data_IF_418083611763
#
_entry.id   IF_418083611763
#
_cell.length_a   1.000
_cell.length_b   1.000
_cell.length_c   1.000
_cell.angle_alpha   90.00
_cell.angle_beta   90.00
_cell.angle_gamma   90.00
#
_symmetry.space_group_name_H-M   'P 1'
#
loop_
_entity.id
_entity.type
_entity.pdbx_description
1 polymer ?
#
# COMPACT_ATOMS: atom_id res chain seq x y z
N UNK A 1 -100.07 14.38 77.14
CA UNK A 1 -99.14 14.10 75.55
C UNK A 1 -97.45 14.81 75.92
N UNK A 2 -96.70 14.05 75.65
CA UNK A 2 -95.49 14.61 75.73
C UNK A 2 -94.80 14.39 74.36
N UNK A 3 -94.51 15.45 73.79
CA UNK A 3 -93.97 15.58 72.71
C UNK A 3 -92.46 15.59 72.37
N UNK A 4 -91.78 14.28 71.71
CA UNK A 4 -90.61 14.03 71.69
C UNK A 4 -89.72 14.96 70.56
N UNK A 5 -88.87 15.59 70.92
CA UNK A 5 -88.24 16.75 69.82
C UNK A 5 -87.20 15.17 69.64
N UNK A 6 -87.51 15.62 68.01
CA UNK A 6 -86.43 15.10 67.00
C UNK A 6 -85.28 15.51 67.16
N UNK A 7 -84.07 14.44 67.36
CA UNK A 7 -82.55 14.90 66.70
C UNK A 7 -82.35 15.01 65.77
N UNK A 8 -82.08 16.58 65.62
CA UNK A 8 -81.15 16.41 64.16
C UNK A 8 -80.12 16.09 64.25
N UNK A 9 -80.15 15.30 62.96
CA UNK A 9 -78.70 14.21 62.24
C UNK A 9 -78.00 15.49 62.23
N UNK A 10 -76.51 15.26 62.88
CA UNK A 10 -75.40 16.12 62.68
C UNK A 10 -74.85 16.54 60.88
N UNK A 11 -75.02 17.95 60.81
CA UNK A 11 -74.26 18.31 59.13
C UNK A 11 -73.21 17.87 59.36
N UNK A 12 -71.89 17.07 60.13
CA UNK A 12 -70.78 17.15 60.03
C UNK A 12 -70.13 16.07 58.97
N UNK A 13 -70.52 15.61 58.05
CA UNK A 13 -69.99 14.67 57.24
C UNK A 13 -70.07 15.62 55.60
N UNK A 14 -70.33 16.71 55.37
CA UNK A 14 -70.20 17.48 54.24
C UNK A 14 -68.84 18.65 54.05
N UNK A 15 -68.43 18.53 55.67
CA UNK A 15 -67.56 19.98 55.96
C UNK A 15 -66.28 19.63 56.00
N UNK A 16 -65.79 18.22 56.39
CA UNK A 16 -64.50 17.36 56.21
C UNK A 16 -63.86 16.65 54.94
N UNK A 17 -65.05 16.40 54.33
CA UNK A 17 -64.83 15.89 52.77
C UNK A 17 -63.75 17.08 51.65
N UNK A 18 -64.42 18.24 51.25
CA UNK A 18 -64.02 19.10 51.03
C UNK A 18 -62.74 19.82 51.31
N UNK A 19 -62.32 19.61 52.46
CA UNK A 19 -60.52 20.11 52.97
C UNK A 19 -59.89 19.15 52.60
N UNK A 20 -60.43 17.32 52.94
CA UNK A 20 -59.77 16.13 52.82
C UNK A 20 -59.04 15.89 51.05
N UNK A 21 -60.23 16.67 50.19
CA UNK A 21 -59.85 16.25 48.57
C UNK A 21 -58.88 17.63 48.18
N UNK A 22 -59.18 18.73 48.66
CA UNK A 22 -58.65 20.03 48.32
C UNK A 22 -56.79 19.51 48.95
N UNK A 23 -56.88 18.77 50.19
CA UNK A 23 -55.34 18.35 50.24
C UNK A 23 -54.84 17.40 49.50
N UNK A 24 -55.57 16.18 48.99
CA UNK A 24 -55.05 15.18 48.54
C UNK A 24 -54.70 15.86 46.83
N UNK A 25 -55.96 16.70 46.15
CA UNK A 25 -55.75 17.29 44.83
C UNK A 25 -53.87 18.01 44.96
N UNK A 26 -54.04 18.78 46.23
CA UNK A 26 -52.63 19.62 46.38
C UNK A 26 -51.25 18.40 45.99
N UNK A 27 -51.39 17.51 46.86
CA UNK A 27 -50.23 16.16 47.26
C UNK A 27 -50.16 15.86 45.75
N UNK A 28 -50.87 15.49 44.75
CA UNK A 28 -51.12 15.08 43.45
C UNK A 28 -50.91 16.02 42.53
N UNK A 29 -51.18 17.18 42.79
CA UNK A 29 -50.49 18.26 42.10
C UNK A 29 -48.89 18.48 42.19
N UNK A 30 -48.71 18.29 43.23
CA UNK A 30 -46.96 18.46 43.95
C UNK A 30 -46.35 17.12 43.42
N UNK A 31 -46.60 16.29 44.05
CA UNK A 31 -46.02 15.33 43.36
C UNK A 31 -46.24 14.78 41.67
N UNK A 32 -46.97 15.60 40.83
CA UNK A 32 -46.65 15.52 39.31
C UNK A 32 -46.29 16.16 39.06
N UNK A 33 -45.95 17.66 39.16
CA UNK A 33 -45.37 18.61 39.33
C UNK A 33 -43.72 18.47 39.27
N UNK A 34 -43.46 17.49 40.81
CA UNK A 34 -41.80 16.84 41.41
C UNK A 34 -41.68 16.21 39.99
N UNK A 35 -42.63 14.74 39.37
CA UNK A 35 -41.88 14.01 38.54
C UNK A 35 -42.02 14.97 37.25
N UNK A 36 -42.64 15.55 36.67
CA UNK A 36 -42.69 16.49 35.51
C UNK A 36 -41.19 17.42 35.66
N UNK A 37 -40.78 17.92 36.56
CA UNK A 37 -39.50 18.93 36.91
C UNK A 37 -38.48 17.65 36.81
N UNK A 38 -38.50 16.41 37.31
CA UNK A 38 -37.17 15.41 37.48
C UNK A 38 -36.66 15.12 35.67
N UNK A 39 -38.16 15.12 34.82
CA UNK A 39 -38.20 14.52 33.44
C UNK A 39 -37.79 15.42 33.00
N UNK A 40 -37.93 16.88 32.95
CA UNK A 40 -37.46 17.84 32.62
C UNK A 40 -35.61 17.82 32.27
N UNK A 41 -35.08 17.98 33.65
CA UNK A 41 -34.15 18.10 34.56
C UNK A 41 -32.95 16.51 33.50
N UNK A 42 -33.85 15.29 33.32
CA UNK A 42 -33.23 14.49 32.49
C UNK A 42 -32.83 14.45 30.98
N UNK A 43 -34.01 15.07 30.85
CA UNK A 43 -34.15 15.12 29.55
C UNK A 43 -32.75 17.03 29.02
N UNK A 44 -33.01 17.69 29.97
CA UNK A 44 -31.91 18.15 29.28
C UNK A 44 -30.33 17.98 29.82
N UNK A 45 -30.30 16.81 31.04
CA UNK A 45 -29.21 16.08 30.91
C UNK A 45 -28.61 15.60 30.09
N UNK A 46 -29.49 14.69 29.32
CA UNK A 46 -29.29 13.62 28.01
C UNK A 46 -29.47 14.74 26.68
N UNK A 47 -29.70 15.84 26.29
CA UNK A 47 -29.17 16.56 25.38
C UNK A 47 -28.00 17.56 25.48
N UNK A 48 -27.84 17.62 26.93
CA UNK A 48 -26.38 18.57 27.16
C UNK A 48 -25.59 17.47 26.46
N UNK A 49 -25.48 16.10 27.07
CA UNK A 49 -24.46 14.70 27.14
C UNK A 49 -24.44 14.68 25.51
N UNK A 50 -26.02 14.63 24.36
CA UNK A 50 -25.68 14.38 23.19
C UNK A 50 -24.90 15.48 22.25
N UNK A 51 -24.71 16.65 22.67
CA UNK A 51 -24.30 17.83 22.74
C UNK A 51 -23.15 18.26 23.00
N UNK A 52 -22.59 17.93 24.38
CA UNK A 52 -21.29 17.25 24.00
C UNK A 52 -20.72 17.14 23.53
N UNK A 53 -21.12 15.23 23.34
CA UNK A 53 -20.68 14.34 23.09
C UNK A 53 -20.39 14.80 21.23
N UNK A 54 -21.30 15.25 20.50
CA UNK A 54 -21.14 15.79 19.02
C UNK A 54 -20.11 16.95 19.56
N UNK A 55 -19.77 17.65 20.42
CA UNK A 55 -18.52 18.41 20.47
C UNK A 55 -17.32 18.34 20.81
N UNK A 56 -17.28 16.97 21.44
CA UNK A 56 -15.37 16.10 22.07
C UNK A 56 -15.51 15.82 20.23
N UNK A 57 -13.98 16.60 20.35
CA UNK A 57 -13.16 16.28 19.14
C UNK A 57 -13.20 14.56 19.33
N UNK A 58 -13.23 14.04 18.20
CA UNK A 58 -12.87 12.33 17.88
C UNK A 58 -11.45 11.78 18.73
N UNK A 59 -11.53 11.82 20.02
CA UNK A 59 -10.06 10.73 20.35
C UNK A 59 -10.05 9.82 20.28
N UNK A 60 -10.96 9.09 19.63
CA UNK A 60 -11.02 7.79 19.21
C UNK A 60 -10.91 7.43 17.70
N UNK A 61 -9.73 7.75 17.33
CA UNK A 61 -8.84 7.75 16.46
C UNK A 61 -7.84 8.23 16.70
N UNK A 62 -6.26 7.33 16.48
CA UNK A 62 -4.98 8.14 15.76
C UNK A 62 -5.55 8.42 14.20
N UNK A 63 -6.09 9.52 13.84
CA UNK A 63 -6.29 9.20 12.24
C UNK A 63 -4.74 8.66 11.97
N UNK A 64 -5.50 7.41 11.25
CA UNK A 64 -4.45 6.58 10.67
C UNK A 64 -3.88 6.95 9.39
N UNK A 65 -2.63 8.15 9.94
CA UNK A 65 -1.57 8.41 8.45
C UNK A 65 -2.08 7.71 7.36
N UNK A 66 -2.65 8.39 6.24
CA UNK A 66 -3.04 7.89 4.94
C UNK A 66 -1.44 6.84 4.64
N UNK A 67 -2.13 5.64 4.26
CA UNK A 67 -1.05 4.32 4.48
C UNK A 67 -1.08 4.46 2.88
N UNK A 68 -0.10 5.93 2.79
CA UNK A 68 0.76 6.26 1.39
C UNK A 68 2.11 6.29 1.72
N UNK A 69 2.72 5.79 0.65
CA UNK A 69 4.32 6.08 0.53
C UNK A 69 4.65 7.41 1.12
N UNK A 70 5.49 7.30 1.50
CA UNK A 70 6.27 8.25 2.13
C UNK A 70 7.83 8.59 2.03
N UNK A 71 8.37 9.65 0.88
CA UNK A 71 9.65 9.97 0.85
C UNK A 71 10.75 10.03 1.87
N UNK A 72 11.14 8.92 2.17
CA UNK A 72 12.34 8.68 3.48
C UNK A 72 14.14 9.83 2.92
N UNK A 73 13.57 10.90 3.19
CA UNK A 73 14.81 12.04 2.59
C UNK A 73 16.20 11.87 4.14
N UNK A 74 16.23 11.15 4.23
CA UNK A 74 17.65 11.12 5.10
C UNK A 74 17.86 9.59 5.12
N UNK A 75 17.87 8.72 4.69
CA UNK A 75 17.89 7.29 5.53
C UNK A 75 19.26 6.73 4.32
N UNK A 76 20.12 5.58 4.77
CA UNK A 76 21.52 5.53 4.07
C UNK A 76 20.84 4.76 3.14
N UNK A 77 21.79 4.40 1.63
CA UNK A 77 21.05 3.00 0.79
C UNK A 77 21.28 2.58 1.56
N UNK A 78 20.35 0.87 0.72
CA UNK A 78 20.80 -0.19 1.22
C UNK A 78 21.29 -0.93 0.12
N UNK A 79 21.56 -0.29 -0.85
CA UNK A 79 21.78 -1.39 -2.18
C UNK A 79 22.61 -0.19 -3.32
N UNK A 80 23.63 -0.36 -3.78
CA UNK A 80 24.24 0.20 -4.78
C UNK A 80 24.30 -0.52 -6.10
N UNK A 81 24.65 0.30 -6.98
CA UNK A 81 24.44 -0.26 -8.36
C UNK A 81 26.07 0.54 -8.87
N UNK A 82 26.87 -0.78 -9.53
CA UNK A 82 28.52 0.16 -9.83
C UNK A 82 28.50 1.21 -10.80
N UNK A 83 28.52 2.23 -10.72
CA UNK A 83 28.66 3.70 -11.31
C UNK A 83 29.44 3.33 -13.33
N UNK A 84 30.11 2.37 -12.75
CA UNK A 84 30.60 1.50 -14.49
C UNK A 84 29.38 1.12 -15.19
N UNK A 85 28.16 0.66 -14.74
CA UNK A 85 27.24 0.13 -15.35
C UNK A 85 27.04 1.09 -16.67
N UNK A 86 26.87 2.09 -16.40
CA UNK A 86 25.99 3.06 -17.49
C UNK A 86 26.88 4.68 -17.46
N UNK A 87 27.94 4.58 -17.74
CA UNK A 87 29.02 5.94 -18.11
C UNK A 87 28.58 6.63 -18.33
N UNK A 88 28.50 8.30 -17.94
CA UNK A 88 28.33 8.87 -18.64
C UNK A 88 26.45 9.39 -18.49
N UNK A 89 26.24 8.64 -17.32
CA UNK A 89 24.72 8.87 -16.76
C UNK A 89 24.93 9.62 -15.43
N UNK A 90 24.08 10.41 -15.04
CA UNK A 90 23.44 10.87 -13.25
C UNK A 90 22.72 10.02 -12.81
N UNK A 91 23.13 9.31 -12.16
CA UNK A 91 22.44 8.39 -10.94
C UNK A 91 21.46 9.10 -9.76
N UNK A 92 20.21 8.46 -9.45
CA UNK A 92 19.74 9.23 -8.31
C UNK A 92 19.11 8.25 -7.48
N UNK A 93 19.39 8.32 -6.16
CA UNK A 93 18.35 7.13 -5.67
C UNK A 93 17.37 7.57 -4.61
N UNK A 94 16.81 7.15 -4.62
CA UNK A 94 15.11 7.51 -3.50
C UNK A 94 14.64 6.05 -2.97
N UNK A 95 14.33 6.55 -1.50
CA UNK A 95 13.91 5.65 -0.35
C UNK A 95 12.28 6.12 -0.49
N UNK A 96 11.48 5.23 -0.50
CA UNK A 96 10.36 4.92 0.07
C UNK A 96 9.51 4.31 1.12
N UNK A 97 8.95 4.45 2.65
CA UNK A 97 8.65 3.79 3.46
C UNK A 97 7.03 3.70 3.40
N UNK A 98 6.76 2.15 3.28
CA UNK A 98 5.31 2.44 4.07
C UNK A 98 4.94 1.85 5.48
N UNK A 99 3.66 2.82 5.84
CA UNK A 99 3.70 2.46 7.27
C UNK A 99 3.65 1.22 7.90
N UNK A 100 3.51 0.09 7.28
CA UNK A 100 3.19 -0.95 7.17
C UNK A 100 4.55 -2.31 7.41
N UNK A 101 5.71 -1.24 7.01
CA UNK A 101 6.97 -2.05 6.72
C UNK A 101 7.53 -1.80 5.82
N UNK A 102 6.81 -1.91 4.67
CA UNK A 102 7.36 -1.90 3.29
C UNK A 102 8.29 -0.80 3.27
N UNK A 103 9.24 -1.69 2.48
CA UNK A 103 10.78 -0.53 1.57
C UNK A 103 10.73 -0.62 0.40
N UNK A 104 10.90 0.54 -0.70
CA UNK A 104 11.08 0.60 -1.59
C UNK A 104 12.14 1.66 -1.97
N UNK A 105 13.22 0.99 -2.40
CA UNK A 105 14.53 1.98 -3.25
C UNK A 105 14.47 1.74 -4.51
N UNK A 106 14.80 3.28 -5.23
CA UNK A 106 14.26 3.38 -6.71
C UNK A 106 15.67 4.19 -7.36
N UNK A 107 16.16 3.52 -8.20
CA UNK A 107 17.42 4.25 -9.15
C UNK A 107 16.92 4.30 -10.29
N UNK A 108 17.12 6.21 -10.30
CA UNK A 108 17.19 6.66 -11.81
C UNK A 108 18.26 7.08 -12.42
N UNK A 109 18.41 6.66 -13.74
CA UNK A 109 19.18 6.91 -14.55
C UNK A 109 18.92 8.17 -15.66
N UNK A 110 19.72 9.50 -15.89
CA UNK A 110 19.54 10.21 -16.53
C UNK A 110 20.65 9.67 -17.34
N UNK A 111 20.28 10.87 -18.75
CA UNK A 111 21.14 10.87 -19.75
C UNK A 111 21.79 12.13 -19.97
N UNK A 112 22.36 12.88 -21.28
CA UNK A 112 22.66 14.20 -21.03
C UNK A 112 20.87 14.63 -21.31
N UNK A 113 21.18 16.11 -20.41
CA UNK A 113 19.51 17.62 -20.69
C UNK A 113 18.39 16.00 -19.48
N UNK A 114 19.10 15.83 -18.53
CA UNK A 114 18.35 14.70 -17.64
C UNK A 114 16.82 13.88 -18.38
N UNK A 115 17.28 13.20 -19.81
CA UNK A 115 16.22 12.58 -19.85
C UNK A 115 16.81 11.12 -19.55
N UNK A 116 15.52 10.32 -18.94
CA UNK A 116 15.57 9.13 -18.09
C UNK A 116 15.48 8.05 -18.86
N UNK A 117 16.49 7.36 -18.77
CA UNK A 117 17.11 6.12 -19.78
C UNK A 117 16.82 4.49 -19.07
N UNK A 118 16.91 4.46 -18.00
CA UNK A 118 16.53 3.61 -17.19
C UNK A 118 16.09 3.88 -15.51
N UNK A 119 15.79 2.95 -15.23
CA UNK A 119 14.83 2.57 -13.82
C UNK A 119 15.22 1.36 -12.82
N UNK A 120 15.62 1.72 -11.58
CA UNK A 120 15.73 0.21 -11.01
C UNK A 120 14.87 0.21 -9.91
N UNK A 121 13.78 -0.35 -9.53
CA UNK A 121 12.90 -0.38 -8.41
C UNK A 121 12.72 -1.67 -7.52
N UNK A 122 13.67 -1.37 -6.43
CA UNK A 122 13.88 -2.77 -5.50
C UNK A 122 12.90 -2.26 -4.30
N UNK A 123 11.96 -3.53 -4.29
CA UNK A 123 10.94 -3.70 -3.59
C UNK A 123 10.96 -4.66 -2.43
N UNK A 124 10.75 -4.56 -1.36
CA UNK A 124 10.57 -5.29 0.00
C UNK A 124 9.36 -4.85 0.68
N UNK A 125 8.23 -5.99 0.58
CA UNK A 125 7.24 -6.37 1.32
C UNK A 125 7.25 -5.71 2.76
N UNK A 126 5.90 -5.10 3.40
CA UNK A 126 6.23 -5.43 4.97
C UNK A 126 4.99 -5.92 4.88
N UNK A 127 4.43 -5.78 5.83
CA UNK A 127 2.98 -6.13 6.18
C UNK A 127 1.76 -6.26 5.26
N UNK A 128 2.09 -5.61 4.81
CA UNK A 128 1.18 -4.98 3.58
C UNK A 128 0.78 -5.70 2.59
N UNK A 129 1.58 -6.60 2.30
CA UNK A 129 1.24 -7.91 1.01
C UNK A 129 0.40 -9.04 1.54
N UNK A 130 0.61 -9.03 3.17
CA UNK A 130 -0.53 -10.41 3.29
C UNK A 130 -1.75 -9.64 3.19
N UNK A 131 -2.32 -8.31 2.97
CA UNK A 131 -3.74 -8.93 2.97
C UNK A 131 -3.96 -8.52 1.20
N UNK A 132 -2.85 -8.42 0.20
CA UNK A 132 -3.22 -8.77 -0.89
C UNK A 132 -3.16 -9.89 -1.67
N UNK A 133 -4.09 -10.65 -1.88
CA UNK A 133 -4.43 -12.58 -2.16
C UNK A 133 -3.25 -12.81 -3.06
N UNK A 134 -2.17 -13.62 -3.28
CA UNK A 134 -1.32 -13.78 -4.21
C UNK A 134 -0.89 -12.96 -5.25
N UNK A 135 0.74 -13.35 -5.32
CA UNK A 135 1.86 -12.69 -6.05
C UNK A 135 1.00 -12.33 -7.59
N UNK A 136 0.70 -13.31 -7.93
CA UNK A 136 -0.04 -12.73 -8.91
C UNK A 136 -1.48 -11.76 -9.09
N UNK A 137 -2.12 -11.99 -7.88
CA UNK A 137 -3.21 -10.72 -7.93
C UNK A 137 -2.16 -9.36 -7.55
N UNK A 138 -1.22 -9.37 -7.12
CA UNK A 138 -0.25 -8.22 -6.51
C UNK A 138 -0.08 -7.65 -8.32
N UNK A 139 0.54 -8.86 -8.79
CA UNK A 139 1.11 -8.04 -10.39
C UNK A 139 0.32 -7.49 -11.06
N UNK A 140 -0.85 -8.29 -10.91
CA UNK A 140 -2.59 -7.89 -12.31
C UNK A 140 -2.60 -6.38 -11.64
N UNK A 141 -2.23 -6.03 -10.17
CA UNK A 141 -2.67 -4.66 -9.67
C UNK A 141 -1.87 -3.28 -9.94
N UNK A 142 -0.65 -3.59 -10.06
CA UNK A 142 0.69 -3.11 -10.06
C UNK A 142 1.00 -3.32 -12.01
N UNK A 143 0.80 -3.52 -12.81
CA UNK A 143 0.25 -3.89 -14.26
C UNK A 143 -0.57 -2.50 -15.13
N UNK A 144 -1.26 -2.18 -13.71
CA UNK A 144 -2.15 -1.00 -13.79
C UNK A 144 -2.52 0.11 -12.74
N UNK A 145 -1.48 1.36 -13.33
CA UNK A 145 -1.91 2.26 -12.34
C UNK A 145 -1.91 3.58 -13.40
N UNK A 146 -1.65 3.31 -14.74
CA UNK A 146 -1.57 4.28 -15.59
C UNK A 146 -1.58 3.96 -17.24
N UNK A 147 -2.39 2.96 -17.58
CA UNK A 147 -3.10 2.32 -18.88
C UNK A 147 -2.36 1.05 -18.83
N UNK A 148 -2.95 -0.14 -18.95
CA UNK A 148 -2.28 -1.44 -19.91
C UNK A 148 -2.48 -0.89 -21.27
N UNK A 149 -1.61 0.04 -21.49
CA UNK A 149 -1.28 -0.15 -23.32
C UNK A 149 0.08 -1.39 -23.56
N UNK A 150 -0.98 -2.88 -23.13
CA UNK A 150 -0.66 -3.74 -23.73
C UNK A 150 1.25 -4.17 -23.63
N UNK A 151 1.53 -4.41 -22.51
CA UNK A 151 2.72 -5.20 -22.44
C UNK A 151 2.99 -6.16 -23.05
N UNK A 152 3.80 -6.40 -24.29
CA UNK A 152 4.36 -7.84 -24.72
C UNK A 152 5.35 -8.70 -24.03
N UNK A 153 5.31 -9.82 -24.15
CA UNK A 153 6.59 -10.37 -23.54
C UNK A 153 7.86 -9.83 -24.62
N UNK A 154 8.58 -9.94 -24.18
CA UNK A 154 10.15 -9.68 -24.95
C UNK A 154 10.92 -10.79 -24.62
N UNK A 155 10.59 -11.57 -24.01
CA UNK A 155 11.78 -12.56 -23.71
C UNK A 155 12.40 -12.68 -22.25
N UNK A 156 13.41 -13.42 -21.97
CA UNK A 156 13.43 -13.76 -20.52
C UNK A 156 15.13 -13.76 -20.88
N UNK A 157 15.80 -13.33 -19.58
CA UNK A 157 17.15 -13.05 -19.59
C UNK A 157 17.58 -13.88 -18.53
N UNK A 158 18.96 -14.08 -17.97
CA UNK A 158 19.57 -14.20 -17.56
C UNK A 158 20.28 -13.09 -16.19
N UNK A 159 20.06 -13.56 -15.15
CA UNK A 159 20.81 -12.46 -13.85
C UNK A 159 21.42 -13.42 -12.92
N UNK A 160 22.14 -12.84 -11.69
CA UNK A 160 22.50 -13.47 -10.69
C UNK A 160 21.62 -13.71 -9.81
N UNK A 161 20.05 -13.20 -9.86
CA UNK A 161 18.94 -13.23 -9.43
C UNK A 161 17.78 -14.69 -10.41
N UNK A 162 18.82 -15.44 -10.90
CA UNK A 162 18.17 -16.30 -11.51
C UNK A 162 17.40 -15.76 -13.34
N UNK A 163 16.67 -16.32 -13.73
CA UNK A 163 15.85 -15.75 -14.72
C UNK A 163 14.94 -14.85 -14.82
N UNK A 164 14.96 -13.78 -15.86
CA UNK A 164 14.29 -12.38 -14.89
C UNK A 164 13.33 -12.13 -16.67
N UNK A 165 11.96 -11.71 -16.33
CA UNK A 165 10.49 -11.70 -17.52
C UNK A 165 10.71 -10.05 -17.98
N UNK A 166 10.98 -10.08 -19.68
CA UNK A 166 11.32 -8.69 -20.22
C UNK A 166 9.78 -8.52 -21.12
N UNK A 167 9.44 -7.33 -20.81
CA UNK A 167 8.36 -7.05 -21.58
C UNK A 167 8.61 -5.52 -22.29
N UNK A 168 8.01 -5.53 -23.65
CA UNK A 168 7.85 -4.45 -24.31
C UNK A 168 6.47 -3.96 -24.23
N UNK A 169 6.80 -2.21 -24.25
CA UNK A 169 5.28 -1.56 -24.05
C UNK A 169 5.02 -1.70 -25.88
N UNK A 170 3.73 -1.86 -25.99
CA UNK A 170 2.87 -1.57 -27.21
C UNK A 170 2.11 0.02 -27.11
N UNK A 171 2.72 0.27 -28.44
CA UNK A 171 2.07 1.85 -28.91
C UNK A 171 2.67 3.11 -28.13
N UNK A 172 2.67 4.13 -28.21
CA UNK A 172 3.83 4.81 -27.74
C UNK A 172 5.18 6.15 -28.83
N UNK A 173 5.59 6.84 -28.57
CA UNK A 173 6.40 7.64 -29.75
C UNK A 173 7.58 6.38 -29.40
N UNK A 174 8.50 6.53 -30.25
CA UNK A 174 10.05 5.73 -30.78
C UNK A 174 10.95 5.58 -29.70
N UNK A 175 10.75 6.41 -28.42
CA UNK A 175 11.88 6.68 -27.56
C UNK A 175 10.69 5.40 -26.88
N UNK A 176 10.08 5.42 -26.33
CA UNK A 176 9.24 4.45 -25.24
C UNK A 176 8.79 2.54 -26.37
N UNK A 177 8.90 2.86 -27.14
CA UNK A 177 9.32 1.08 -28.14
C UNK A 177 10.57 0.89 -28.00
N UNK A 178 11.75 1.48 -27.61
CA UNK A 178 13.32 1.12 -27.82
C UNK A 178 12.87 0.80 -26.57
N UNK A 179 12.81 1.35 -25.07
CA UNK A 179 12.81 0.64 -23.78
C UNK A 179 12.47 -0.96 -23.93
N UNK A 180 13.06 -1.76 -22.91
CA UNK A 180 12.79 -2.78 -22.05
C UNK A 180 12.08 -2.66 -20.96
N UNK A 181 11.54 -3.41 -20.46
CA UNK A 181 10.88 -3.62 -18.94
C UNK A 181 11.06 -5.17 -18.36
N UNK A 182 11.15 -4.79 -16.94
CA UNK A 182 11.69 -6.07 -16.37
C UNK A 182 11.52 -6.67 -15.35
N UNK A 183 10.83 -7.71 -14.62
CA UNK A 183 10.48 -7.99 -13.33
C UNK A 183 10.89 -9.23 -12.93
N UNK A 184 11.39 -9.67 -11.81
CA UNK A 184 11.89 -10.57 -10.99
C UNK A 184 11.00 -10.33 -9.12
N UNK A 185 10.50 -11.88 -8.92
CA UNK A 185 10.08 -11.35 -7.60
C UNK A 185 10.72 -13.04 -6.70
N UNK A 186 10.92 -13.08 -5.69
CA UNK A 186 11.62 -14.05 -5.10
C UNK A 186 10.45 -13.91 -3.88
N UNK A 187 9.62 -15.40 -3.30
CA UNK A 187 8.67 -15.56 -2.83
C UNK A 187 9.21 -15.29 -1.13
N UNK A 188 10.72 -15.60 -0.73
CA UNK A 188 11.63 -15.44 0.34
C UNK A 188 12.54 -14.87 -0.23
N UNK A 189 12.97 -13.72 0.33
CA UNK A 189 12.37 -12.95 1.72
C UNK A 189 11.22 -11.78 1.01
N UNK A 190 9.93 -12.53 0.27
CA UNK A 190 9.06 -11.23 -0.60
C UNK A 190 9.87 -9.89 -1.26
N UNK A 191 10.99 -10.41 -2.04
CA UNK A 191 11.51 -9.25 -2.42
C UNK A 191 11.69 -9.42 -3.30
N UNK A 192 11.44 -8.34 -4.29
CA UNK A 192 11.41 -7.69 -5.87
C UNK A 192 12.04 -7.30 -6.30
N UNK A 193 12.60 -7.16 -7.38
CA UNK A 193 12.96 -6.21 -8.33
C UNK A 193 12.38 -5.54 -10.11
N UNK A 194 11.98 -4.64 -10.11
CA UNK A 194 11.60 -4.17 -11.57
C UNK A 194 12.18 -2.86 -12.07
N UNK A 195 11.52 -2.54 -13.14
CA UNK A 195 12.16 -1.39 -14.06
C UNK A 195 11.99 -1.42 -15.29
N UNK A 196 13.43 -0.69 -15.82
CA UNK A 196 12.65 -0.15 -17.86
C UNK A 196 14.55 0.04 -17.81
N UNK A 197 14.72 -0.24 -19.44
CA UNK A 197 16.38 0.57 -19.45
C UNK A 197 15.82 0.41 -21.19
N UNK A 198 16.33 1.64 -21.82
CA UNK A 198 16.68 1.58 -23.01
C UNK A 198 17.62 1.83 -23.30
N UNK A 199 18.55 1.53 -22.60
CA UNK A 199 20.26 1.68 -22.99
C UNK A 199 20.58 0.41 -24.22
N UNK A 200 21.12 0.77 -25.26
CA UNK A 200 21.36 0.04 -26.19
C UNK A 200 20.63 0.16 -27.55
N UNK A 201 21.60 0.30 -28.58
CA UNK A 201 21.36 0.40 -29.94
C UNK A 201 19.75 -0.87 -30.51
N UNK A 202 19.83 -1.81 -30.15
CA UNK A 202 19.47 -2.95 -30.41
C UNK A 202 18.95 -4.10 -28.72
N UNK A 203 17.68 -4.99 -29.39
CA UNK A 203 17.60 -5.68 -28.27
C UNK A 203 18.23 -6.45 -27.71
N UNK A 204 19.28 -7.18 -28.22
CA UNK A 204 20.45 -8.20 -27.70
C UNK A 204 21.04 -6.91 -26.45
N UNK A 205 21.43 -5.85 -26.99
CA UNK A 205 22.54 -4.74 -26.27
C UNK A 205 21.50 -4.42 -24.88
N UNK A 206 20.35 -4.21 -25.19
CA UNK A 206 19.28 -3.66 -24.05
C UNK A 206 19.16 -4.98 -22.95
N UNK A 207 19.17 -5.90 -23.65
CA UNK A 207 19.02 -7.24 -22.42
C UNK A 207 20.29 -6.96 -21.73
N UNK A 208 21.09 -6.92 -22.25
CA UNK A 208 22.70 -7.14 -22.27
C UNK A 208 23.08 -6.13 -20.74
N UNK A 209 22.24 -5.09 -21.34
CA UNK A 209 22.13 -3.86 -20.07
C UNK A 209 21.53 -4.02 -18.45
N UNK A 210 20.45 -4.68 -19.07
CA UNK A 210 19.44 -4.96 -18.01
C UNK A 210 19.92 -6.32 -16.99
N UNK A 211 20.90 -7.08 -17.48
CA UNK A 211 21.37 -8.09 -16.93
C UNK A 211 22.81 -7.44 -16.13
N UNK A 212 23.60 -6.72 -17.03
CA UNK A 212 24.62 -6.01 -16.15
C UNK A 212 24.23 -5.54 -15.08
N UNK A 213 22.94 -4.60 -15.16
CA UNK A 213 22.70 -3.87 -14.07
C UNK A 213 22.34 -4.39 -13.09
N UNK A 214 21.39 -5.90 -13.06
CA UNK A 214 20.77 -6.68 -12.40
C UNK A 214 22.59 -7.54 -11.64
N UNK A 215 23.40 -7.77 -12.14
CA UNK A 215 24.15 -8.15 -12.05
C UNK A 215 25.34 -7.58 -11.05
N UNK A 216 25.36 -5.94 -11.57
CA UNK A 216 26.53 -5.44 -10.71
C UNK A 216 25.51 -4.37 -9.50
N UNK A 217 24.61 -4.92 -9.13
CA UNK A 217 23.54 -4.62 -7.96
C UNK A 217 23.85 -5.44 -6.58
N UNK A 218 24.73 -4.41 -5.53
CA UNK A 218 24.83 -4.68 -4.52
C UNK A 218 23.87 -4.73 -3.25
N UNK A 219 23.93 -5.28 -1.93
CA UNK A 219 23.64 -5.32 -0.92
C UNK A 219 24.63 -4.66 -0.19
N UNK A 220 24.52 -3.40 0.49
CA UNK A 220 25.20 -2.25 1.44
C UNK A 220 24.93 -2.73 2.55
N UNK A 221 23.49 -2.75 3.51
CA UNK A 221 22.90 -3.14 4.22
C UNK A 221 21.67 -3.70 4.53
N UNK A 222 21.74 -5.19 4.63
CA UNK A 222 20.41 -5.84 4.81
C UNK A 222 19.62 -5.60 6.21
N UNK A 223 19.84 -4.48 7.07
CA UNK A 223 19.06 -4.47 8.52
C UNK A 223 19.41 -5.72 9.25
N UNK A 224 18.33 -5.79 9.75
CA UNK A 224 17.77 -7.14 10.20
C UNK A 224 17.27 -8.05 9.62
N UNK A 225 17.61 -8.08 7.88
CA UNK A 225 17.11 -9.24 7.21
C UNK A 225 17.79 -10.20 6.86
N UNK A 226 18.30 -11.23 7.88
CA UNK A 226 19.40 -12.55 6.88
C UNK A 226 19.07 -13.03 5.63
N UNK A 227 17.72 -13.27 5.65
CA UNK A 227 17.33 -14.08 4.57
C UNK A 227 17.55 -13.14 3.14
N UNK A 228 17.15 -11.60 3.13
CA UNK A 228 17.79 -11.23 1.51
C UNK A 228 19.34 -11.08 2.08
N UNK A 229 20.12 -10.89 3.23
CA UNK A 229 21.55 -10.64 3.15
C UNK A 229 22.36 -12.56 2.50
N UNK A 230 21.28 -13.76 2.87
CA UNK A 230 21.58 -14.84 2.11
C UNK A 230 21.75 -14.87 0.76
N UNK A 231 19.95 -14.47 0.08
CA UNK A 231 19.92 -14.21 -1.04
C UNK A 231 21.07 -13.52 -1.95
N UNK A 232 21.14 -12.17 -1.68
CA UNK A 232 22.52 -11.98 -1.86
C UNK A 232 24.07 -12.20 -2.27
N UNK A 233 24.23 -13.05 -1.07
CA UNK A 233 25.14 -13.88 -1.01
C UNK A 233 25.51 -15.34 -2.45
N UNK A 234 24.44 -15.95 -2.19
CA UNK A 234 23.78 -16.91 -3.50
C UNK A 234 23.62 -16.03 -4.71
N UNK A 235 23.65 -14.91 -4.60
CA UNK A 235 23.58 -14.33 -5.74
C UNK A 235 24.54 -14.10 -6.35
N UNK A 236 25.67 -13.47 -5.66
CA UNK A 236 27.26 -13.21 -5.54
C UNK A 236 27.90 -14.06 -6.56
N UNK A 237 27.43 -15.64 -6.32
CA UNK A 237 28.42 -16.69 -6.53
C UNK A 237 27.68 -16.97 -8.33
N UNK A 238 26.62 -16.82 -8.68
CA UNK A 238 26.41 -16.49 -10.01
C UNK A 238 26.64 -15.66 -10.68
N UNK A 239 26.99 -14.52 -10.14
CA UNK A 239 27.47 -12.68 -11.01
C UNK A 239 28.24 -13.33 -12.22
N UNK A 240 27.80 -13.07 -13.04
CA UNK A 240 28.87 -12.98 -14.69
C UNK A 240 29.16 -11.33 -14.65
N UNK A 241 30.39 -11.37 -15.40
CA UNK A 241 31.10 -9.98 -15.78
C UNK A 241 30.29 -9.35 -16.81
N UNK A 242 29.49 -8.22 -16.42
CA UNK A 242 29.16 -7.01 -17.54
C UNK A 242 30.63 -7.23 -18.62
N UNK A 243 31.04 -8.21 -19.45
CA UNK A 243 31.44 -8.14 -20.72
C UNK A 243 30.76 -7.95 -22.05
N UNK A 244 31.10 -6.93 -22.44
CA UNK A 244 30.67 -6.61 -23.98
C UNK A 244 29.70 -8.54 -24.60
N UNK A 245 28.47 -8.31 -24.41
CA UNK A 245 27.59 -9.22 -24.68
C UNK A 245 27.81 -10.12 -26.16
N UNK A 246 29.65 -10.60 -26.23
CA UNK A 246 29.46 -10.88 -27.56
C UNK A 246 30.32 -12.42 -27.85
N UNK A 247 30.33 -13.11 -26.94
CA UNK A 247 30.24 -14.66 -26.92
C UNK A 247 29.09 -15.75 -26.10
N UNK A 248 28.28 -16.50 -26.57
CA UNK A 248 27.25 -17.15 -25.79
C UNK A 248 28.41 -17.76 -24.91
N UNK A 249 28.31 -17.77 -23.41
CA UNK A 249 29.02 -18.93 -23.06
C UNK A 249 27.64 -20.24 -23.37
N UNK A 250 28.96 -21.06 -23.84
CA UNK A 250 28.00 -22.48 -25.12
C UNK A 250 27.75 -23.10 -22.94
N UNK A 251 26.50 -23.16 -22.95
CA UNK A 251 25.81 -24.07 -22.18
C UNK A 251 25.01 -23.81 -22.23
N UNK A 252 23.71 -25.34 -22.71
CA UNK A 252 22.37 -25.14 -22.89
C UNK A 252 21.67 -24.05 -23.31
N UNK A 253 21.33 -24.28 -24.37
CA UNK A 253 19.77 -24.57 -25.46
C UNK A 253 20.15 -23.75 -26.55
N UNK A 254 20.91 -25.24 -28.05
CA UNK A 254 20.72 -25.08 -29.44
C UNK A 254 19.11 -25.19 -30.06
N UNK A 255 18.08 -25.82 -29.07
CA UNK A 255 17.21 -25.97 -29.03
C UNK A 255 15.59 -24.78 -28.71
N UNK A 256 16.46 -23.64 -27.95
CA UNK A 256 15.51 -23.03 -27.52
C UNK A 256 16.11 -21.53 -28.29
N UNK A 257 16.83 -21.53 -29.27
CA UNK A 257 17.54 -19.86 -29.27
C UNK A 257 16.85 -18.59 -30.10
N UNK A 258 16.09 -17.96 -29.67
CA UNK A 258 15.54 -16.89 -29.78
C UNK A 258 15.77 -16.17 -31.47
N UNK A 259 16.04 -16.94 -32.20
CA UNK A 259 16.40 -16.84 -34.06
C UNK A 259 15.00 -17.54 -34.43
N UNK A 260 14.24 -17.29 -35.11
CA UNK A 260 12.91 -17.85 -35.94
C UNK A 260 13.95 -18.89 -37.05
N UNK A 261 13.84 -19.52 -37.05
CA UNK A 261 14.79 -20.53 -37.87
C UNK A 261 14.27 -20.05 -39.21
N UNK A 262 14.73 -19.20 -40.09
CA UNK A 262 14.92 -19.57 -41.95
C UNK A 262 14.14 -20.56 -42.47
N UNK A 263 12.95 -20.74 -42.51
CA UNK A 263 12.89 -21.99 -43.27
C UNK A 263 13.75 -21.51 -45.24
N UNK A 264 14.82 -22.27 -45.22
CA UNK A 264 15.54 -22.80 -46.15
C UNK A 264 14.73 -24.07 -46.93
N UNK A 265 13.62 -23.57 -48.08
CA UNK A 265 12.98 -24.59 -48.80
C UNK A 265 12.30 -23.92 -49.73
N UNK A 266 12.99 -23.07 -50.83
CA UNK A 266 12.40 -23.36 -52.43
C UNK A 266 12.67 -24.75 -52.98
N UNK A 267 11.57 -25.63 -53.47
CA UNK A 267 11.32 -26.39 -54.53
C UNK A 267 11.31 -25.91 -55.46
#
# INVERSE_FOLDING_TARGET
MHSFPARTANFQYRARIHPALASFVDEVCGTLARLCAYLMTLALMAIGGIALWQHLPEVTATEASPKTWSQAGRTAPAFAVSQFVFPGKTETYEIFRHPEGGRKDVFHWSGAGGTPVAELEIYRAGEEIDQVGSAAGYLAARMDPAGARELEAAGIIDSKFGAVTLFRRLGGTEAARACLRFFKHVDEPKFRLSGWSCLGEDVPARRAAISCMLNRLVLLTAGSDAKLAELFARAEVRRSDCGTSGAPVLSADWVMGADNPRLRGAL
#
